data_IF_687381802712
#
_entry.id   IF_687381802712
#
_cell.length_a   1.000
_cell.length_b   1.000
_cell.length_c   1.000
_cell.angle_alpha   90.00
_cell.angle_beta   90.00
_cell.angle_gamma   90.00
#
_symmetry.space_group_name_H-M   'P 1'
#
loop_
_entity.id
_entity.type
_entity.pdbx_description
1 polymer ?
#
# COMPACT_ATOMS: atom_id res chain seq x y z
N UNK A 1 16.38 -2.61 -4.21
CA UNK A 1 17.25 -3.31 -3.18
C UNK A 1 16.20 -2.26 -1.98
N UNK A 2 15.76 -2.68 -0.72
CA UNK A 2 15.14 -1.76 -0.04
C UNK A 2 16.60 -1.24 1.02
N UNK A 3 16.24 0.00 1.39
CA UNK A 3 17.18 0.70 2.40
C UNK A 3 16.66 1.20 3.47
N UNK A 4 17.13 1.03 4.63
CA UNK A 4 17.12 1.11 6.32
C UNK A 4 15.90 2.39 6.51
N UNK A 5 16.21 3.60 5.91
CA UNK A 5 15.49 4.42 5.70
C UNK A 5 14.38 4.42 5.39
N UNK A 6 13.78 3.37 5.15
CA UNK A 6 12.28 3.30 3.82
C UNK A 6 12.30 3.21 2.78
N UNK A 7 13.33 3.80 2.32
CA UNK A 7 13.57 3.76 0.66
C UNK A 7 13.69 3.04 -0.08
N UNK A 8 13.44 3.08 -1.28
CA UNK A 8 13.42 1.53 -2.53
C UNK A 8 14.62 2.52 -3.87
N UNK A 9 15.47 1.65 -3.50
CA UNK A 9 16.99 1.63 -4.71
C UNK A 9 16.22 1.22 -5.66
N UNK A 10 15.54 1.83 -6.88
CA UNK A 10 15.40 1.01 -8.49
C UNK A 10 16.41 1.80 -9.72
N UNK A 11 16.22 0.78 -9.88
CA UNK A 11 17.80 1.36 -11.02
C UNK A 11 19.11 2.78 -10.27
N UNK A 12 18.81 2.36 -9.44
CA UNK A 12 20.73 3.50 -8.58
C UNK A 12 19.37 4.59 -8.23
N UNK A 13 18.36 4.74 -8.09
CA UNK A 13 17.53 5.86 -7.39
C UNK A 13 16.93 5.79 -6.55
N UNK A 14 16.74 6.45 -5.40
CA UNK A 14 15.88 6.06 -3.88
C UNK A 14 15.05 6.94 -4.42
N UNK A 15 14.08 6.10 -3.55
CA UNK A 15 12.32 6.31 -3.85
C UNK A 15 11.79 6.09 -2.64
N UNK A 16 10.88 7.33 -2.24
CA UNK A 16 9.59 7.24 -1.06
C UNK A 16 8.59 7.37 -2.12
N UNK A 17 7.13 6.65 -0.95
CA UNK A 17 6.26 6.33 -1.63
C UNK A 17 5.05 7.17 -0.13
N UNK A 18 4.31 7.78 -1.04
CA UNK A 18 3.45 8.33 0.16
C UNK A 18 1.57 8.22 -0.68
N UNK A 19 1.30 7.60 0.19
CA UNK A 19 -0.47 7.13 0.32
C UNK A 19 -0.90 8.65 0.25
N UNK A 20 -1.69 8.96 -0.76
CA UNK A 20 -2.91 10.20 -0.69
C UNK A 20 -4.16 9.47 -0.85
N UNK A 21 -4.72 10.19 0.25
CA UNK A 21 -6.59 9.82 -0.08
C UNK A 21 -6.93 10.77 -0.59
N UNK A 22 -8.34 9.90 -0.94
CA UNK A 22 -9.54 10.96 -2.04
C UNK A 22 -10.02 12.76 -1.73
N UNK A 23 -10.16 13.40 -2.71
CA UNK A 23 -10.96 14.76 -2.59
C UNK A 23 -11.77 15.07 -3.16
N UNK A 24 -13.24 15.13 -2.80
CA UNK A 24 -14.55 15.52 -3.69
C UNK A 24 -14.56 16.32 -3.87
N UNK A 25 -14.30 16.94 -5.04
CA UNK A 25 -14.16 18.23 -5.69
C UNK A 25 -15.85 18.41 -6.03
N UNK A 26 -16.75 17.44 -5.91
CA UNK A 26 -18.13 18.13 -6.02
C UNK A 26 -18.89 18.92 -4.67
N UNK A 27 -17.93 18.42 -3.52
CA UNK A 27 -18.54 19.19 -2.54
C UNK A 27 -17.93 20.40 -2.18
N UNK A 28 -16.96 20.84 -2.85
CA UNK A 28 -16.36 22.30 -2.58
C UNK A 28 -16.50 23.01 -4.05
N UNK A 29 -16.78 24.25 -3.36
CA UNK A 29 -16.83 25.56 -3.74
C UNK A 29 -15.88 26.05 -5.47
N UNK A 30 -16.37 26.47 -6.13
CA UNK A 30 -15.05 27.21 -7.43
C UNK A 30 -14.23 27.57 -6.65
N UNK A 31 -14.41 28.65 -5.59
CA UNK A 31 -13.42 29.44 -4.74
C UNK A 31 -12.39 28.07 -4.09
N UNK A 32 -12.76 27.30 -3.40
CA UNK A 32 -11.66 26.43 -3.00
C UNK A 32 -11.18 24.97 -3.98
N UNK A 33 -11.75 25.41 -5.30
CA UNK A 33 -11.09 24.39 -5.73
C UNK A 33 -9.86 25.15 -7.29
N UNK A 34 -10.00 26.35 -7.13
CA UNK A 34 -9.05 27.16 -7.22
C UNK A 34 -7.94 27.45 -6.44
N UNK A 35 -8.45 27.25 -5.20
CA UNK A 35 -7.04 27.47 -3.99
C UNK A 35 -6.22 26.30 -4.05
N UNK A 36 -7.14 25.11 -4.18
CA UNK A 36 -6.41 23.62 -4.23
C UNK A 36 -5.37 23.33 -5.33
N UNK A 37 -6.21 23.81 -6.56
CA UNK A 37 -5.29 24.12 -7.70
C UNK A 37 -4.36 24.86 -7.59
N UNK A 38 -4.11 25.81 -6.97
CA UNK A 38 -2.76 26.79 -6.61
C UNK A 38 -1.80 26.67 -5.82
N UNK A 39 -2.30 25.91 -4.53
CA UNK A 39 -1.37 24.64 -3.61
C UNK A 39 -0.72 23.94 -4.58
N UNK A 40 -1.28 23.03 -5.39
CA UNK A 40 -0.97 22.04 -6.05
C UNK A 40 0.49 22.92 -6.74
N UNK A 41 0.03 23.63 -7.36
CA UNK A 41 0.98 24.43 -8.54
C UNK A 41 2.10 25.01 -7.83
N UNK A 42 1.81 25.90 -6.36
CA UNK A 42 3.45 26.30 -5.60
C UNK A 42 4.31 24.79 -5.37
N UNK A 43 3.12 23.78 -4.96
CA UNK A 43 4.22 22.02 -4.36
C UNK A 43 5.09 21.97 -5.37
N UNK A 44 4.37 22.15 -6.67
CA UNK A 44 5.42 21.60 -7.98
C UNK A 44 6.35 22.22 -8.39
N UNK A 45 6.44 23.36 -7.79
CA UNK A 45 7.24 24.81 -8.28
C UNK A 45 8.43 24.61 -7.38
N UNK A 46 8.40 23.81 -5.86
CA UNK A 46 9.39 23.57 -4.80
C UNK A 46 9.85 22.38 -5.50
N UNK A 47 9.61 21.42 -6.41
CA UNK A 47 10.24 20.45 -6.38
C UNK A 47 11.12 20.38 -7.01
N UNK A 48 12.41 20.08 -7.33
CA UNK A 48 14.00 19.66 -7.89
C UNK A 48 13.85 18.37 -8.57
N UNK A 49 12.75 17.46 -8.72
CA UNK A 49 12.57 16.27 -9.38
C UNK A 49 11.40 16.05 -9.71
N UNK A 50 11.46 15.58 -10.93
CA UNK A 50 10.09 14.86 -11.07
C UNK A 50 9.22 13.98 -10.39
N UNK A 51 7.91 13.97 -10.15
CA UNK A 51 7.02 12.93 -9.29
C UNK A 51 6.75 12.08 -9.79
N UNK A 52 6.27 11.46 -9.74
CA UNK A 52 5.14 10.17 -10.18
C UNK A 52 3.81 10.21 -9.74
N UNK A 53 2.44 9.95 -10.04
CA UNK A 53 1.45 9.45 -9.26
C UNK A 53 1.13 8.50 -9.84
N UNK A 54 0.47 7.18 -9.24
CA UNK A 54 0.16 6.40 -9.49
C UNK A 54 -1.00 6.14 -9.10
N UNK A 55 -2.32 5.40 -9.53
CA UNK A 55 -3.55 4.76 -9.07
C UNK A 55 -3.40 3.27 -9.09
N UNK A 56 -3.32 2.79 -7.68
CA UNK A 56 -3.72 1.25 -8.16
C UNK A 56 -5.16 1.02 -7.28
N UNK A 57 -5.24 -0.26 -8.08
CA UNK A 57 -6.87 -0.73 -8.01
C UNK A 57 -5.92 -2.31 -7.56
N UNK A 58 -6.33 -2.40 -6.36
CA UNK A 58 -6.12 -3.81 -5.67
C UNK A 58 -7.49 -4.73 -5.39
N UNK A 59 -7.78 -6.33 -5.63
CA UNK A 59 -8.46 -6.60 -5.01
C UNK A 59 -8.30 -6.64 -3.47
N UNK A 60 -9.01 -6.46 -2.86
CA UNK A 60 -9.07 -6.57 -1.33
C UNK A 60 -9.15 -8.11 -1.10
N UNK A 61 -7.87 -8.62 -0.31
CA UNK A 61 -8.07 -10.13 -0.56
C UNK A 61 -8.48 -9.94 1.56
N UNK A 62 -9.05 -10.55 2.07
CA UNK A 62 -9.57 -10.24 3.31
C UNK A 62 -9.10 -11.66 3.66
N UNK A 63 -8.71 -13.08 3.45
CA UNK A 63 -8.50 -14.19 3.68
C UNK A 63 -7.75 -14.12 5.31
N UNK A 64 -7.04 -13.59 5.34
CA UNK A 64 -6.24 -13.33 7.04
C UNK A 64 -7.33 -12.43 7.65
N UNK A 65 -7.88 -11.14 7.43
CA UNK A 65 -9.03 -10.68 8.24
C UNK A 65 -9.67 -11.76 8.87
N UNK A 66 -10.73 -12.38 7.63
CA UNK A 66 -11.53 -13.34 7.92
C UNK A 66 -11.15 -14.56 8.94
N UNK A 67 -9.54 -14.97 9.05
CA UNK A 67 -9.30 -15.80 9.58
C UNK A 67 -8.87 -15.87 11.19
N UNK A 68 -8.43 -14.32 11.13
CA UNK A 68 -8.21 -14.05 12.58
C UNK A 68 -9.45 -13.59 13.24
N UNK A 69 -10.96 -12.45 12.13
CA UNK A 69 -12.00 -12.70 12.76
C UNK A 69 -12.87 -13.84 13.93
N UNK A 70 -12.45 -14.76 13.21
CA UNK A 70 -12.89 -16.33 13.04
C UNK A 70 -12.51 -16.43 14.14
N UNK A 71 -10.91 -16.58 14.30
CA UNK A 71 -10.48 -17.23 15.43
C UNK A 71 -10.80 -15.94 17.03
N UNK A 72 -10.63 -14.68 16.74
CA UNK A 72 -11.31 -13.88 18.06
C UNK A 72 -12.64 -14.20 18.19
N UNK A 73 -14.15 -14.52 17.58
CA UNK A 73 -15.23 -15.08 17.69
C UNK A 73 -14.78 -16.54 18.24
N UNK A 74 -14.41 -17.44 17.60
CA UNK A 74 -14.12 -18.61 18.71
C UNK A 74 -13.72 -18.45 20.01
N UNK A 75 -12.87 -17.32 20.28
CA UNK A 75 -12.31 -17.48 21.64
C UNK A 75 -12.95 -16.60 22.39
N UNK A 76 -14.23 -15.57 22.12
CA UNK A 76 -15.31 -14.97 22.72
C UNK A 76 -16.32 -16.25 23.09
N UNK A 77 -16.77 -16.76 22.04
CA UNK A 77 -17.94 -17.90 22.19
C UNK A 77 -17.46 -18.97 23.01
N UNK A 78 -16.26 -19.36 23.59
CA UNK A 78 -15.28 -20.19 24.41
C UNK A 78 -15.70 -19.93 26.28
N UNK A 79 -15.14 -18.30 25.71
CA UNK A 79 -15.44 -17.06 27.26
C UNK A 79 -16.39 -17.16 28.05
N UNK A 80 -17.72 -16.78 27.51
CA UNK A 80 -18.90 -17.00 27.41
C UNK A 80 -19.97 -18.33 27.89
N UNK A 81 -19.60 -19.24 27.29
CA UNK A 81 -20.33 -20.57 27.32
C UNK A 81 -22.03 -19.95 27.02
N UNK A 82 -22.39 -19.60 26.04
CA UNK A 82 -23.85 -19.10 25.82
C UNK A 82 -24.54 -19.93 24.89
N UNK A 83 -25.15 -20.86 24.76
CA UNK A 83 -25.69 -21.63 23.36
C UNK A 83 -26.78 -21.10 22.34
N UNK A 84 -26.91 -19.81 22.75
CA UNK A 84 -27.81 -18.39 21.73
C UNK A 84 -26.59 -17.47 21.34
N UNK A 85 -26.02 -17.41 22.03
CA UNK A 85 -24.58 -16.83 21.37
C UNK A 85 -23.62 -17.73 20.53
N UNK A 86 -23.37 -18.78 20.19
CA UNK A 86 -23.06 -20.02 19.37
C UNK A 86 -23.36 -19.81 17.81
N UNK A 87 -24.92 -19.89 18.27
CA UNK A 87 -25.43 -19.67 16.44
C UNK A 87 -25.82 -18.72 15.66
N UNK A 88 -25.41 -17.73 16.77
CA UNK A 88 -25.22 -16.12 16.38
C UNK A 88 -23.71 -16.12 15.72
N UNK A 89 -22.87 -16.44 16.16
CA UNK A 89 -21.90 -16.10 16.06
C UNK A 89 -21.19 -17.09 14.61
N UNK A 90 -22.30 -18.11 14.07
CA UNK A 90 -21.60 -19.07 13.17
C UNK A 90 -22.85 -18.42 11.96
N UNK A 91 -23.45 -17.43 12.32
CA UNK A 91 -24.15 -16.62 10.95
C UNK A 91 -23.54 -15.49 10.80
N UNK A 92 -22.42 -14.97 11.87
CA UNK A 92 -21.79 -13.61 11.59
C UNK A 92 -20.55 -14.09 11.08
N UNK A 93 -19.86 -15.47 11.36
CA UNK A 93 -18.60 -16.06 10.61
C UNK A 93 -19.25 -16.30 8.68
N UNK A 94 -20.42 -16.74 9.35
CA UNK A 94 -20.96 -17.02 7.52
C UNK A 94 -21.01 -15.80 6.88
N UNK A 95 -21.57 -14.42 7.67
CA UNK A 95 -21.50 -13.57 7.07
C UNK A 95 -20.57 -12.90 6.65
N UNK A 96 -19.17 -12.72 7.21
CA UNK A 96 -17.96 -12.47 6.79
C UNK A 96 -17.34 -13.07 5.30
N UNK A 97 -17.71 -14.42 5.49
CA UNK A 97 -17.29 -15.16 4.91
C UNK A 97 -18.01 -14.47 3.20
N UNK A 98 -18.28 -14.30 3.00
CA UNK A 98 -19.83 -13.91 1.97
C UNK A 98 -19.78 -12.42 1.85
N UNK A 99 -19.07 -11.02 2.94
CA UNK A 99 -18.91 -10.08 2.39
C UNK A 99 -17.09 -10.04 1.92
N UNK A 100 -16.25 -11.20 2.15
CA UNK A 100 -14.95 -11.46 1.48
C UNK A 100 -14.75 -11.96 0.63
N UNK A 101 -16.09 -12.69 -0.19
CA UNK A 101 -15.77 -12.67 -1.22
C UNK A 101 -16.34 -11.88 -2.27
N UNK A 102 -17.34 -11.22 -1.81
CA UNK A 102 -17.26 -9.84 -3.02
C UNK A 102 -16.26 -9.07 -3.30
N UNK A 103 -16.18 -8.82 -5.12
CA UNK A 103 -14.61 -8.18 -4.86
C UNK A 103 -14.99 -6.79 -5.12
N UNK A 104 -14.72 -6.46 -3.77
CA UNK A 104 -14.16 -5.12 -3.66
C UNK A 104 -12.55 -4.38 -4.15
N UNK A 105 -12.94 -3.22 -4.63
CA UNK A 105 -11.57 -2.90 -5.60
C UNK A 105 -11.25 -2.07 -4.40
N UNK A 106 -10.28 -1.98 -3.82
CA UNK A 106 -9.61 -0.84 -3.08
C UNK A 106 -8.95 -0.11 -4.28
N UNK A 107 -8.89 1.51 -3.81
CA UNK A 107 -7.69 1.95 -4.66
C UNK A 107 -7.14 2.76 -4.11
N UNK A 108 -5.94 2.57 -4.33
CA UNK A 108 -4.59 3.50 -3.57
C UNK A 108 -4.05 4.73 -4.47
N UNK A 109 -4.02 5.53 -3.89
CA UNK A 109 -3.64 7.14 -4.79
C UNK A 109 -2.38 6.91 -4.16
N UNK A 110 -1.33 6.34 -5.03
CA UNK A 110 0.57 7.13 -4.55
C UNK A 110 1.08 8.22 -5.07
N UNK A 111 1.93 8.73 -4.15
CA UNK A 111 3.13 9.59 -4.95
C UNK A 111 4.32 8.94 -4.69
N UNK A 112 4.90 8.94 -5.94
CA UNK A 112 6.39 8.63 -5.65
C UNK A 112 7.34 9.54 -5.43
N UNK A 113 8.03 9.95 -4.41
CA UNK A 113 9.40 11.17 -4.71
C UNK A 113 10.19 10.13 -5.00
N UNK A 114 11.16 10.94 -5.94
CA UNK A 114 12.72 10.79 -6.26
C UNK A 114 13.49 11.29 -6.46
N UNK A 115 14.88 11.14 -6.43
CA UNK A 115 16.02 11.93 -6.21
C UNK A 115 17.04 11.43 -7.33
N UNK A 116 17.90 12.16 -8.03
CA UNK A 116 18.45 11.42 -8.86
C UNK A 116 20.15 11.32 -8.38
N UNK A 117 21.14 10.94 -8.33
CA UNK A 117 22.32 11.42 -8.53
C UNK A 117 22.72 12.50 -8.92
N UNK A 118 23.25 13.15 -8.74
CA UNK A 118 24.21 14.45 -9.57
C UNK A 118 24.90 13.95 -10.05
N UNK A 119 25.60 14.54 -11.60
CA UNK A 119 26.28 14.66 -12.14
C UNK A 119 27.63 14.67 -11.46
N UNK A 120 28.37 13.60 -11.36
CA UNK A 120 30.01 13.32 -11.18
C UNK A 120 29.87 11.78 -9.84
N UNK A 121 28.73 11.88 -9.85
CA UNK A 121 28.22 10.57 -8.10
C UNK A 121 27.68 11.80 -7.40
N UNK A 122 27.11 11.16 -6.24
CA UNK A 122 26.90 11.48 -5.33
C UNK A 122 26.78 10.71 -4.07
N UNK A 123 27.00 10.79 -2.44
CA UNK A 123 27.49 9.98 -2.03
C UNK A 123 26.06 9.77 -1.07
N UNK A 124 25.66 8.56 -1.12
CA UNK A 124 24.19 7.86 -0.62
C UNK A 124 23.41 8.83 0.50
N UNK A 125 24.29 9.15 1.25
CA UNK A 125 23.48 9.61 2.62
C UNK A 125 22.96 11.26 2.50
N UNK A 126 24.09 11.80 1.25
CA UNK A 126 23.66 13.24 0.83
C UNK A 126 21.97 12.86 -0.18
N UNK A 127 21.97 12.15 -0.92
CA UNK A 127 21.32 11.57 -1.88
C UNK A 127 19.79 10.71 -1.30
N UNK A 128 20.18 10.50 0.58
CA UNK A 128 18.53 10.14 1.11
C UNK A 128 18.32 11.66 1.71
N UNK A 129 19.36 12.61 2.23
CA UNK A 129 18.66 13.96 3.14
C UNK A 129 18.29 14.84 1.73
N UNK A 130 18.45 14.78 0.85
CA UNK A 130 17.92 15.40 -0.52
C UNK A 130 16.29 14.65 -0.66
N UNK A 131 16.59 13.26 -0.77
CA UNK A 131 14.66 12.73 -0.72
C UNK A 131 14.41 12.80 0.18
N UNK A 132 14.65 12.99 1.82
CA UNK A 132 13.95 12.92 2.95
C UNK A 132 13.31 14.56 2.46
N UNK A 133 14.06 16.16 2.21
CA UNK A 133 13.62 17.43 2.12
C UNK A 133 12.48 17.35 0.70
N UNK A 134 12.50 16.57 -0.01
CA UNK A 134 11.56 16.62 -0.96
C UNK A 134 10.46 15.89 -0.79
N UNK A 135 10.38 14.89 -0.04
CA UNK A 135 9.28 13.82 0.61
C UNK A 135 8.51 15.83 1.55
N UNK A 136 9.34 16.02 2.35
CA UNK A 136 8.67 17.17 3.39
C UNK A 136 8.01 18.14 2.20
N UNK A 137 8.60 18.44 1.19
CA UNK A 137 7.72 19.63 0.42
C UNK A 137 6.63 18.67 0.26
N UNK A 138 6.61 17.64 -0.72
CA UNK A 138 5.43 16.95 -0.67
C UNK A 138 4.29 16.54 0.39
N UNK A 139 4.89 16.27 1.61
CA UNK A 139 3.80 16.33 2.74
C UNK A 139 3.30 17.88 3.35
N UNK A 140 4.20 18.75 3.37
CA UNK A 140 3.79 20.11 3.66
C UNK A 140 2.52 20.59 2.22
N UNK A 141 2.75 20.18 0.85
CA UNK A 141 1.54 20.72 0.05
C UNK A 141 0.65 20.30 0.02
N UNK A 142 0.66 18.45 0.40
CA UNK A 142 -0.63 17.44 0.79
C UNK A 142 -1.25 18.79 1.72
N UNK A 143 -0.37 18.54 2.65
CA UNK A 143 -1.28 19.33 3.99
C UNK A 143 -1.96 20.36 3.54
N UNK A 144 -1.19 21.21 2.89
CA UNK A 144 -2.27 22.50 2.95
C UNK A 144 -3.10 22.36 1.48
N UNK A 145 -3.40 21.36 0.95
CA UNK A 145 -4.62 21.19 0.17
C UNK A 145 -5.55 20.22 0.94
N UNK A 146 -5.09 19.92 2.49
CA UNK A 146 -6.62 19.39 3.55
C UNK A 146 -6.14 17.78 2.41
N UNK A 147 -5.16 17.08 1.93
CA UNK A 147 -5.68 16.06 1.23
C UNK A 147 -4.78 15.25 2.35
N UNK A 148 -5.47 13.81 2.81
CA UNK A 148 -5.13 13.02 4.18
C UNK A 148 -4.09 11.65 3.52
N UNK A 149 -2.54 12.33 3.84
CA UNK A 149 -1.88 11.07 3.37
C UNK A 149 -1.39 10.54 4.45
N UNK A 150 -0.40 9.62 4.50
CA UNK A 150 0.25 8.53 4.80
C UNK A 150 1.61 8.13 4.43
N UNK A 151 2.76 8.15 5.16
CA UNK A 151 3.72 7.73 4.66
C UNK A 151 4.04 6.26 4.83
N UNK A 152 4.51 5.46 3.29
CA UNK A 152 4.28 4.37 3.56
C UNK A 152 5.52 3.88 4.51
N UNK A 153 5.20 2.68 5.58
CA UNK A 153 6.40 1.87 6.49
C UNK A 153 7.06 0.98 5.11
N UNK A 154 8.64 0.86 5.37
CA UNK A 154 8.88 0.24 4.76
C UNK A 154 8.50 -1.19 4.28
N UNK A 155 7.82 -1.91 4.74
CA UNK A 155 6.60 -3.11 4.81
C UNK A 155 5.77 -2.93 3.83
N UNK A 156 5.57 -1.81 3.78
CA UNK A 156 4.16 -1.63 3.10
C UNK A 156 4.59 -0.56 1.78
N UNK A 157 5.66 -0.44 2.30
CA UNK A 157 6.48 0.35 0.45
C UNK A 157 6.79 -0.60 -0.38
N UNK A 158 7.78 -1.70 0.23
CA UNK A 158 7.57 -3.35 -1.08
C UNK A 158 6.10 -3.59 -1.15
N UNK A 159 5.42 -3.98 -0.26
CA UNK A 159 3.76 -4.64 -0.67
C UNK A 159 3.26 -3.18 -2.27
N UNK A 160 3.30 -2.46 -2.01
CA UNK A 160 2.90 -1.02 -3.15
C UNK A 160 3.91 -1.16 -4.43
N UNK A 161 5.18 -1.99 -4.06
CA UNK A 161 5.88 -1.79 -5.17
C UNK A 161 5.92 -2.87 -6.07
N UNK A 162 5.27 -3.89 -4.97
CA UNK A 162 5.00 -5.26 -5.40
C UNK A 162 3.47 -5.58 -6.59
N UNK A 163 3.19 -4.69 -6.15
CA UNK A 163 1.64 -4.23 -6.53
C UNK A 163 1.72 -3.54 -8.54
N UNK A 164 2.23 -2.78 -8.00
CA UNK A 164 2.85 -1.98 -9.05
C UNK A 164 3.10 -2.95 -10.20
N UNK A 165 3.95 -3.66 -9.86
CA UNK A 165 5.17 -4.60 -11.37
C UNK A 165 4.68 -5.31 -11.96
N UNK A 166 3.61 -5.96 -10.46
CA UNK A 166 3.43 -7.88 -10.56
C UNK A 166 1.67 -7.62 -10.02
N UNK A 167 0.90 -7.09 -10.65
CA UNK A 167 -0.18 -7.52 -10.58
C UNK A 167 -0.98 -8.65 -10.35
N UNK A 168 -0.40 -10.04 -10.87
CA UNK A 168 -0.77 -11.29 -11.04
C UNK A 168 -0.55 -11.74 -9.90
N UNK A 169 0.63 -11.50 -8.56
CA UNK A 169 0.80 -11.96 -7.52
C UNK A 169 1.01 -11.49 -6.39
N UNK A 170 -0.18 -10.57 -6.94
CA UNK A 170 -0.29 -9.41 -4.95
C UNK A 170 -1.10 -10.38 -4.90
N UNK A 171 -2.02 -11.21 -5.30
CA UNK A 171 -3.10 -11.78 -5.06
C UNK A 171 -2.68 -13.09 -3.64
N UNK A 172 -1.40 -13.90 -4.47
CA UNK A 172 -0.48 -15.15 -4.58
C UNK A 172 0.71 -15.41 -3.53
N UNK A 173 1.47 -14.18 -3.03
CA UNK A 173 2.65 -14.48 -2.33
C UNK A 173 2.55 -14.00 -0.88
N UNK A 174 2.69 -14.79 0.09
CA UNK A 174 2.70 -14.56 1.39
C UNK A 174 3.53 -13.19 1.76
N UNK A 175 3.08 -12.60 1.83
CA UNK A 175 4.15 -10.49 2.41
C UNK A 175 4.98 -11.10 3.61
N UNK A 176 5.20 -12.45 4.39
CA UNK A 176 5.79 -12.46 5.59
C UNK A 176 7.31 -12.78 4.87
N UNK A 177 7.04 -13.87 3.47
CA UNK A 177 8.42 -14.22 2.50
C UNK A 177 9.14 -13.21 1.80
N UNK A 178 9.04 -12.15 1.08
CA UNK A 178 9.55 -10.71 0.57
C UNK A 178 10.13 -10.08 1.74
N UNK A 179 9.30 -9.77 2.93
CA UNK A 179 10.44 -9.14 3.75
C UNK A 179 11.34 -10.01 4.58
N UNK A 180 10.98 -10.64 4.61
CA UNK A 180 12.37 -11.90 5.40
C UNK A 180 13.64 -12.31 4.40
N UNK A 181 13.29 -11.87 3.03
CA UNK A 181 14.53 -12.14 1.83
C UNK A 181 15.06 -10.78 1.60
N UNK A 182 14.64 -9.91 1.62
CA UNK A 182 14.93 -8.23 1.32
C UNK A 182 15.14 -8.17 -0.14
N UNK A 183 14.14 -9.04 -1.06
CA UNK A 183 14.51 -9.12 -2.22
C UNK A 183 12.89 -9.23 -2.81
N UNK A 184 13.45 -8.55 -4.37
CA UNK A 184 12.20 -8.22 -5.46
C UNK A 184 12.09 -10.16 -5.24
N UNK A 185 10.79 -10.73 -5.15
CA UNK A 185 10.52 -11.70 -5.70
C UNK A 185 10.85 -11.89 -7.15
N UNK A 186 11.31 -12.90 -7.41
CA UNK A 186 11.90 -13.19 -8.61
C UNK A 186 10.44 -13.38 -9.78
N UNK A 187 10.77 -12.61 -10.75
CA UNK A 187 9.81 -12.71 -12.08
C UNK A 187 9.03 -14.07 -12.43
N UNK A 188 8.01 -14.57 -11.99
CA UNK A 188 7.53 -15.88 -12.98
C UNK A 188 6.68 -15.67 -13.83
N UNK A 189 7.04 -15.67 -15.38
CA UNK A 189 6.18 -16.11 -16.42
C UNK A 189 5.14 -16.90 -16.19
N UNK A 190 3.72 -16.67 -16.58
CA UNK A 190 3.11 -17.54 -16.83
C UNK A 190 1.83 -17.49 -15.55
N UNK A 191 0.63 -17.45 -15.80
CA UNK A 191 -0.45 -17.92 -15.72
C UNK A 191 -1.41 -17.41 -14.02
N UNK A 192 -2.74 -16.78 -13.91
CA UNK A 192 -3.24 -16.38 -13.14
C UNK A 192 -3.25 -17.72 -11.44
N UNK A 193 -2.10 -17.75 -10.50
CA UNK A 193 -3.30 -18.72 -9.82
C UNK A 193 -4.06 -18.54 -8.64
N UNK A 194 -4.66 -19.33 -8.84
CA UNK A 194 -6.25 -19.68 -7.98
C UNK A 194 -5.46 -19.44 -6.66
N UNK A 195 -6.45 -18.99 -5.79
CA UNK A 195 -5.53 -19.21 -4.81
C UNK A 195 -5.47 -20.49 -3.48
N UNK A 196 -6.48 -21.10 -3.93
CA UNK A 196 -6.80 -22.77 -3.78
C UNK A 196 -5.39 -23.54 -4.43
N UNK A 197 -5.02 -23.08 -5.19
CA UNK A 197 -3.74 -24.15 -5.59
C UNK A 197 -2.38 -23.89 -4.71
N UNK A 198 -2.69 -22.55 -3.86
CA UNK A 198 -1.09 -22.63 -2.79
C UNK A 198 -1.69 -23.11 -1.26
N UNK A 199 -2.25 -23.74 -1.39
CA UNK A 199 -2.37 -24.56 -0.31
C UNK A 199 -2.28 -25.85 -0.85
N UNK A 200 -2.32 -26.49 -1.82
CA UNK A 200 -2.03 -27.75 -2.20
C UNK A 200 -0.54 -28.13 -2.63
N UNK A 201 0.21 -27.12 -3.05
CA UNK A 201 1.62 -27.02 -3.00
C UNK A 201 2.73 -27.26 -1.47
N UNK A 202 1.87 -26.38 -0.19
CA UNK A 202 2.41 -26.62 0.88
C UNK A 202 1.92 -28.25 1.52
N UNK A 203 1.07 -28.38 1.00
CA UNK A 203 0.77 -30.25 1.69
C UNK A 203 1.75 -31.05 0.76
N UNK A 204 2.51 -30.97 -0.29
CA UNK A 204 3.29 -31.91 -0.88
C UNK A 204 4.15 -31.60 -0.81
N UNK A 205 5.31 -30.73 -0.31
CA UNK A 205 6.52 -30.30 0.47
C UNK A 205 7.27 -30.79 1.43
#
# INVERSE_FOLDING_TARGET
>A
QFHESGAVVVNGRFRKLIRVGDLNLYAMSMEEIAAVRDRFKAMLMRLDNPFQISVQARRANYTDFVAYAESTIDDAVKAYENPAFVAYAEALKHYLRDEARKPRTDRENLIVVGVLPKVGGEEEKLQLERLTREQSFVESGLSAMGLPYDVLEPVQVVEAVQNFWNRERAVSQRYRDAVMRRTHALRVYGADVEVEDIVRTQETS
#
